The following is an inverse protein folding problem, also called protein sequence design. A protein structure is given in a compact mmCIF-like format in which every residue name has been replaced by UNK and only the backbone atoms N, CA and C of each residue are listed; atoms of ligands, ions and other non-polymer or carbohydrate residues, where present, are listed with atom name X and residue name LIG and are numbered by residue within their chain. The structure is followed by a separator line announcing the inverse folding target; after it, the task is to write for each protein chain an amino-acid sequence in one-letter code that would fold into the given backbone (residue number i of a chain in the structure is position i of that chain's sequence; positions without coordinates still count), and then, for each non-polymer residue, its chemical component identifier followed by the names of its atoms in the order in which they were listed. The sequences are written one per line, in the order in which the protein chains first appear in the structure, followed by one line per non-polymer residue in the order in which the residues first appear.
data_IF_535067198012
#
_entry.id   IF_535067198012
#
_cell.length_a   1.000
_cell.length_b   1.000
_cell.length_c   1.000
_cell.angle_alpha   90.00
_cell.angle_beta   90.00
_cell.angle_gamma   90.00
#
_symmetry.space_group_name_H-M   'P 1'
#
loop_
_entity.id
_entity.type
_entity.pdbx_description
1 polymer ?
#
# COMPACT_ATOMS: atom_id res chain seq x y z
N UNK A 1 -17.55 13.32 8.97
CA UNK A 1 -16.62 13.45 7.71
C UNK A 1 -16.58 14.84 7.45
N UNK A 2 -15.72 15.31 7.88
CA UNK A 2 -16.07 17.03 7.07
C UNK A 2 -15.82 16.78 5.32
N UNK A 3 -14.93 16.10 4.73
CA UNK A 3 -14.87 15.63 3.78
C UNK A 3 -15.75 15.56 2.66
N UNK A 4 -16.80 14.69 3.46
CA UNK A 4 -17.81 13.74 2.89
C UNK A 4 -19.25 14.76 2.84
N UNK A 5 -19.26 16.13 3.81
CA UNK A 5 -20.20 16.97 3.61
C UNK A 5 -19.74 18.15 2.09
N UNK A 6 -17.94 18.28 1.78
CA UNK A 6 -17.95 19.48 0.61
C UNK A 6 -17.65 18.34 -0.34
N UNK A 7 -17.59 17.32 -0.37
CA UNK A 7 -17.08 16.57 -1.61
C UNK A 7 -18.49 15.22 -1.78
N UNK A 8 -19.44 15.34 -1.49
CA UNK A 8 -20.57 14.44 -1.76
C UNK A 8 -20.05 13.30 -0.87
N UNK A 9 -19.22 12.57 -0.25
CA UNK A 9 -18.63 11.23 0.53
C UNK A 9 -17.80 10.59 -0.59
N UNK A 10 -17.26 11.28 -1.76
CA UNK A 10 -15.99 10.95 -2.46
C UNK A 10 -14.76 11.07 -2.63
N UNK A 11 -14.70 11.57 -1.22
CA UNK A 11 -13.15 12.58 -1.21
C UNK A 11 -12.18 11.27 -0.46
N UNK A 12 -11.20 10.96 -0.50
CA UNK A 12 -10.61 9.78 -0.45
C UNK A 12 -9.88 10.80 0.89
N UNK A 13 -9.94 9.69 2.07
CA UNK A 13 -8.91 10.32 3.44
C UNK A 13 -7.00 10.00 2.81
N UNK A 14 -6.61 11.00 2.80
CA UNK A 14 -5.24 11.17 2.30
C UNK A 14 -4.00 11.02 4.10
N UNK A 15 -3.67 10.45 4.42
CA UNK A 15 -3.15 10.52 5.37
C UNK A 15 -1.13 10.00 5.17
N UNK A 16 -0.39 11.33 5.66
CA UNK A 16 1.15 11.23 5.18
C UNK A 16 1.49 10.87 6.35
N UNK A 17 2.21 10.03 6.21
CA UNK A 17 3.40 9.11 7.24
C UNK A 17 5.15 9.67 6.96
N UNK A 18 5.27 10.13 8.12
CA UNK A 18 7.00 10.09 7.93
C UNK A 18 7.74 9.79 8.65
N UNK A 19 7.12 8.49 9.46
CA UNK A 19 7.63 7.61 10.25
C UNK A 19 7.03 5.68 10.05
N UNK A 20 7.35 4.88 9.86
CA UNK A 20 6.81 3.63 10.22
C UNK A 20 5.70 3.51 10.40
N UNK A 21 4.29 2.94 10.21
CA UNK A 21 3.51 2.74 10.56
C UNK A 21 2.49 1.13 10.62
N UNK A 22 1.94 0.74 11.22
CA UNK A 22 0.77 -0.36 11.40
C UNK A 22 -0.53 0.24 11.13
N UNK A 23 -0.27 -0.62 9.65
CA UNK A 23 -1.81 -0.01 8.88
C UNK A 23 -3.14 -0.64 10.11
N UNK A 24 -3.98 0.04 10.19
CA UNK A 24 -5.50 -0.93 10.97
C UNK A 24 -6.59 -1.27 10.15
N UNK A 25 -7.48 -1.78 10.15
CA UNK A 25 -8.56 -2.47 9.27
C UNK A 25 -9.42 -1.32 9.35
N UNK A 26 -9.42 -0.56 10.87
CA UNK A 26 -10.59 0.52 10.29
C UNK A 26 -9.79 1.93 9.37
N UNK A 27 -8.10 1.85 8.66
CA UNK A 27 -7.91 2.77 8.05
C UNK A 27 -8.46 1.96 6.29
N UNK A 28 -9.61 1.36 6.31
CA UNK A 28 -9.28 0.53 5.37
C UNK A 28 -10.13 1.97 3.93
N UNK A 29 -9.92 1.82 2.99
CA UNK A 29 -9.77 3.27 1.77
C UNK A 29 -8.69 4.25 2.33
N UNK A 30 -8.11 4.33 2.65
CA UNK A 30 -6.86 5.33 3.05
C UNK A 30 -6.32 5.34 2.17
N UNK A 31 -5.25 6.67 1.41
CA UNK A 31 -4.48 6.38 0.58
C UNK A 31 -3.10 7.18 1.70
N UNK A 32 -2.02 6.29 2.18
CA UNK A 32 -0.99 6.62 2.74
C UNK A 32 -0.01 7.17 1.46
N UNK A 33 0.60 8.24 1.93
CA UNK A 33 1.68 8.90 1.22
C UNK A 33 3.08 8.85 2.34
N UNK A 34 4.02 9.15 1.61
CA UNK A 34 5.68 9.58 2.46
C UNK A 34 5.75 10.93 2.75
N UNK A 35 4.78 11.73 2.05
CA UNK A 35 5.09 13.54 2.37
C UNK A 35 5.78 13.92 3.61
N UNK A 36 7.06 14.35 3.69
CA UNK A 36 7.98 14.73 4.65
C UNK A 36 8.68 13.48 5.10
N UNK A 37 9.01 12.48 4.74
CA UNK A 37 9.69 11.14 5.37
C UNK A 37 10.97 11.81 4.05
N UNK A 38 12.22 11.63 5.47
CA UNK A 38 13.59 11.62 5.04
C UNK A 38 14.43 10.37 4.73
N UNK A 39 13.61 9.06 4.92
CA UNK A 39 14.27 8.10 4.40
C UNK A 39 12.91 7.03 4.29
N UNK A 40 13.45 5.29 4.01
CA UNK A 40 12.52 4.67 3.71
C UNK A 40 11.47 4.23 5.07
N UNK A 41 10.04 4.31 4.57
CA UNK A 41 9.19 3.99 6.06
C UNK A 41 8.66 2.66 5.53
N UNK A 42 8.21 2.08 6.31
CA UNK A 42 7.35 0.71 6.22
C UNK A 42 6.14 0.74 6.84
N UNK A 43 5.28 -0.03 6.04
CA UNK A 43 3.78 -0.04 6.58
C UNK A 43 3.66 -1.42 6.56
N UNK A 44 3.01 -1.83 7.47
CA UNK A 44 2.58 -3.12 8.50
C UNK A 44 1.22 -3.41 7.84
N UNK A 45 1.08 -4.15 6.68
CA UNK A 45 -0.81 -4.49 7.06
C UNK A 45 -1.34 -4.94 8.20
N UNK A 46 -2.05 -5.10 7.82
CA UNK A 46 -3.21 -5.96 9.33
C UNK A 46 -2.84 -7.08 8.95
N UNK A 47 -3.62 -8.20 10.49
CA UNK A 47 -3.62 -9.81 10.07
C UNK A 47 -4.90 -9.92 9.12
N UNK A 48 -4.52 -11.06 8.07
CA UNK A 48 -5.98 -11.12 7.68
C UNK A 48 -6.33 -12.61 8.79
N UNK A 49 -7.73 -12.15 9.33
CA UNK A 49 -8.07 -12.90 10.49
C UNK A 49 -9.17 -13.83 9.74
N UNK A 50 -9.29 -14.76 9.73
CA UNK A 50 -10.28 -16.03 8.94
C UNK A 50 -11.40 -15.38 9.62
N UNK A 51 -11.75 -15.09 10.95
CA UNK A 51 -12.88 -15.08 11.63
C UNK A 51 -13.57 -13.42 11.33
N UNK A 52 -12.60 -12.77 11.09
CA UNK A 52 -12.96 -11.48 11.23
C UNK A 52 -13.67 -11.24 9.37
N UNK A 53 -12.68 -12.01 8.46
CA UNK A 53 -12.66 -12.07 7.34
C UNK A 53 -12.85 -10.60 6.60
N UNK A 54 -11.19 -9.71 6.93
CA UNK A 54 -10.93 -8.69 5.92
C UNK A 54 -10.60 -9.10 4.28
N UNK A 55 -12.19 -9.70 3.85
CA UNK A 55 -12.07 -10.04 2.42
C UNK A 55 -12.73 -8.28 1.93
N UNK A 56 -12.22 -7.52 0.54
CA UNK A 56 -12.64 -6.72 0.71
C UNK A 56 -11.65 -5.37 1.07
N UNK A 57 -10.86 -5.89 2.41
CA UNK A 57 -10.38 -4.37 2.54
C UNK A 57 -8.86 -4.26 1.84
N UNK A 58 -8.74 -2.97 1.67
CA UNK A 58 -8.03 -2.14 0.78
C UNK A 58 -7.07 -0.99 1.24
N UNK A 59 -5.76 -0.92 0.58
CA UNK A 59 -4.99 0.42 1.06
C UNK A 59 -4.69 0.55 0.24
N UNK A 60 -4.54 2.28 -0.17
CA UNK A 60 -3.29 2.79 -1.36
C UNK A 60 -2.31 3.28 -0.72
N UNK A 61 -1.36 3.31 -1.54
CA UNK A 61 0.15 4.05 -1.29
C UNK A 61 0.52 5.18 -2.03
N UNK A 62 1.11 5.77 -1.86
CA UNK A 62 2.01 6.71 -3.19
C UNK A 62 3.10 6.95 -2.64
N UNK A 63 4.27 7.33 -3.38
CA UNK A 63 5.85 7.98 -2.95
C UNK A 63 5.22 9.96 -2.97
N UNK A 64 5.17 10.67 -2.47
CA UNK A 64 5.32 12.02 -2.92
C UNK A 64 6.67 12.60 -2.47
N UNK A 65 7.50 12.24 -1.28
CA UNK A 65 8.82 12.40 -0.96
C UNK A 65 9.42 11.18 -2.04
N UNK A 66 10.62 11.79 -2.51
CA UNK A 66 11.85 10.95 -3.50
C UNK A 66 12.33 9.48 -2.45
N UNK A 67 11.38 8.96 -1.59
CA UNK A 67 12.16 7.76 -0.57
C UNK A 67 10.89 6.81 -0.75
N UNK A 68 11.42 5.59 -0.53
CA UNK A 68 11.25 4.08 -0.75
C UNK A 68 9.75 4.33 0.54
N UNK A 69 8.85 3.57 -0.07
CA UNK A 69 7.99 2.66 0.59
C UNK A 69 7.96 1.53 0.82
N UNK A 70 8.21 0.10 2.28
CA UNK A 70 7.98 -0.90 2.15
C UNK A 70 6.45 -1.08 2.61
N UNK A 71 5.80 -2.15 1.65
CA UNK A 71 4.51 -2.64 2.52
C UNK A 71 4.52 -4.22 2.70
N UNK A 72 4.53 -4.06 4.25
CA UNK A 72 4.36 -5.20 4.15
C UNK A 72 3.43 -6.42 5.34
N UNK A 73 3.80 -8.02 5.06
CA UNK A 73 2.21 -8.01 5.37
C UNK A 73 2.75 -8.84 6.89
N UNK A 74 1.71 -9.05 7.67
CA UNK A 74 1.64 -9.82 8.99
C UNK A 74 2.54 -11.10 8.66
N UNK A 75 3.58 -11.42 9.27
CA UNK A 75 4.16 -12.76 9.49
C UNK A 75 3.65 -13.75 9.10
N UNK A 76 1.92 -13.92 9.26
CA UNK A 76 1.02 -15.08 8.88
C UNK A 76 0.76 -15.06 7.58
N UNK A 77 0.53 -13.73 6.99
CA UNK A 77 -0.18 -13.65 5.90
C UNK A 77 1.42 -13.49 4.59
N UNK A 78 0.58 -13.43 3.50
CA UNK A 78 1.56 -13.21 2.26
C UNK A 78 1.11 -12.30 0.93
N UNK A 79 1.92 -11.97 0.58
CA UNK A 79 1.42 -11.10 -0.81
C UNK A 79 1.33 -11.48 -1.75
N UNK A 80 0.77 -11.62 -2.83
CA UNK A 80 0.12 -11.91 -3.89
C UNK A 80 0.97 -10.60 -4.80
N UNK A 81 1.87 -10.57 -5.69
CA UNK A 81 2.83 -9.63 -6.58
C UNK A 81 3.29 -10.42 -7.69
N UNK A 82 2.90 -9.74 -9.17
CA UNK A 82 3.38 -10.25 -10.12
C UNK A 82 3.28 -11.71 -10.15
N UNK A 83 4.48 -12.79 -10.41
CA UNK A 83 4.44 -13.79 -10.63
C UNK A 83 5.07 -14.59 -9.23
N UNK A 84 4.83 -13.87 -7.78
CA UNK A 84 4.67 -14.57 -6.70
C UNK A 84 3.95 -14.44 -5.51
N UNK A 85 3.28 -15.36 -5.30
CA UNK A 85 2.36 -16.08 -4.56
C UNK A 85 2.21 -16.21 -3.05
N UNK A 86 4.05 -16.06 -2.39
CA UNK A 86 4.23 -16.03 -1.30
C UNK A 86 5.01 -14.84 -1.06
N UNK A 87 4.97 -13.60 -1.34
CA UNK A 87 5.69 -12.30 -0.99
C UNK A 87 5.52 -12.25 0.44
N UNK A 88 6.62 -11.59 1.16
CA UNK A 88 6.62 -10.81 2.55
C UNK A 88 6.26 -9.53 2.65
N UNK A 89 6.79 -8.92 1.59
CA UNK A 89 7.12 -7.45 1.52
C UNK A 89 7.09 -7.09 -0.29
N UNK A 90 6.82 -5.75 -0.55
CA UNK A 90 6.83 -5.41 -1.68
C UNK A 90 7.50 -3.87 -1.43
N UNK A 91 8.35 -3.21 -2.01
CA UNK A 91 9.22 -2.07 -2.10
C UNK A 91 9.31 -1.35 -3.30
N UNK A 92 8.84 0.04 -3.68
CA UNK A 92 8.51 1.61 -4.11
C UNK A 92 9.64 1.48 -4.53
N UNK A 93 10.04 1.67 -5.78
CA UNK A 93 11.80 2.92 -6.36
C UNK A 93 11.24 4.20 -5.42
N UNK A 94 13.17 4.78 -4.49
CA UNK A 94 12.76 5.82 -4.25
C UNK A 94 12.78 7.09 -4.84
N UNK A 95 10.89 6.89 -6.02
CA UNK A 95 10.98 7.78 -6.83
C UNK A 95 9.59 8.11 -6.40
N UNK A 96 8.94 9.44 -6.62
CA UNK A 96 7.95 10.24 -6.81
C UNK A 96 7.00 9.72 -7.68
N UNK A 97 5.79 9.44 -7.43
CA UNK A 97 4.77 9.00 -8.15
C UNK A 97 4.64 7.75 -8.20
N UNK A 98 5.40 6.94 -7.37
CA UNK A 98 5.27 5.14 -7.60
C UNK A 98 3.80 5.05 -6.91
N UNK A 99 2.85 3.71 -6.95
CA UNK A 99 1.52 4.19 -6.92
C UNK A 99 1.04 2.53 -6.45
N UNK A 100 0.93 1.99 -4.86
CA UNK A 100 0.21 0.69 -5.09
C UNK A 100 -0.90 0.38 -4.47
N UNK A 101 -1.60 -0.35 -4.39
CA UNK A 101 -3.01 -0.88 -4.05
C UNK A 101 -3.36 -1.87 -3.19
N UNK A 102 -3.55 -2.45 -2.30
CA UNK A 102 -3.89 -3.63 -1.57
C UNK A 102 -4.56 -4.02 -1.39
N UNK A 103 -5.36 -5.01 -1.67
CA UNK A 103 -7.09 -5.93 -1.43
C UNK A 103 -6.86 -7.25 -0.86
N UNK A 104 -7.46 -7.19 0.43
CA UNK A 104 -7.55 -9.15 0.67
C UNK A 104 -8.53 -9.38 0.21
N UNK A 105 -8.09 -10.70 -0.33
CA UNK A 105 -8.85 -11.45 -0.68
C UNK A 105 -9.76 -12.44 0.13
N UNK A 106 -9.03 -12.20 1.97
CA UNK A 106 -9.47 -12.97 2.65
C UNK A 106 -8.52 -14.04 3.12
N UNK A 107 -7.58 -14.30 2.26
CA UNK A 107 -6.93 -15.29 2.68
C UNK A 107 -5.11 -14.70 2.53
N UNK A 108 -4.81 -13.59 1.27
CA UNK A 108 -3.85 -13.14 1.03
C UNK A 108 -4.00 -11.85 1.01
N UNK A 109 -2.99 -11.07 1.16
CA UNK A 109 -3.03 -9.34 0.39
C UNK A 109 -2.55 -9.36 -1.29
N UNK A 110 -3.59 -9.04 -2.09
CA UNK A 110 -2.97 -9.04 -3.15
C UNK A 110 -2.59 -7.68 -4.31
N UNK A 111 -1.22 -7.42 -4.45
CA UNK A 111 -0.57 -6.24 -4.51
C UNK A 111 -1.01 -5.71 -6.43
N UNK A 112 -1.73 -4.50 -6.30
CA UNK A 112 -1.90 -3.90 -7.46
C UNK A 112 -1.20 -2.82 -7.65
N UNK A 113 -0.29 -2.39 -8.95
CA UNK A 113 0.51 -1.73 -8.93
C UNK A 113 -0.15 -1.13 -10.49
N UNK A 114 0.26 0.54 -10.52
CA UNK A 114 0.16 1.06 -11.49
C UNK A 114 0.73 1.11 -12.78
N UNK A 115 1.14 -0.12 -13.59
CA UNK A 115 2.32 0.09 -14.42
C UNK A 115 2.43 1.37 -15.26
N UNK A 116 0.68 1.99 -15.71
CA UNK A 116 0.99 3.14 -16.65
C UNK A 116 1.54 4.31 -15.52
N UNK A 117 1.88 4.54 -14.55
CA UNK A 117 2.12 5.40 -13.55
C UNK A 117 3.71 5.73 -14.36
N UNK A 118 4.46 4.63 -15.46
CA UNK A 118 5.46 4.82 -15.66
C UNK A 118 5.20 4.72 -16.83
N UNK A 119 6.02 5.89 -17.68
CA UNK A 119 5.89 6.25 -19.12
C UNK A 119 7.24 5.77 -19.42
N UNK A 120 7.41 4.50 -19.30
CA UNK A 120 9.01 3.69 -19.65
C UNK A 120 9.06 2.62 -18.95
N UNK A 121 9.38 1.68 -20.11
CA UNK A 121 9.39 0.19 -19.31
C UNK A 121 10.51 0.07 -17.83
N UNK A 122 11.05 0.86 -17.34
CA UNK A 122 11.33 1.66 -16.00
C UNK A 122 10.70 1.00 -15.33
N UNK A 123 9.25 1.63 -15.01
CA UNK A 123 8.32 1.16 -14.28
C UNK A 123 7.83 -0.10 -13.51
N UNK A 124 7.68 -0.66 -14.70
CA UNK A 124 7.63 -2.22 -14.39
C UNK A 124 8.52 -2.98 -13.08
N UNK A 125 10.21 -2.05 -13.37
CA UNK A 125 11.21 -2.68 -12.35
C UNK A 125 11.05 -1.73 -11.42
N UNK A 126 9.50 -1.35 -11.26
CA UNK A 126 10.10 -0.12 -9.89
C UNK A 126 10.05 -0.66 -8.83
N UNK A 127 9.02 -1.93 -8.75
CA UNK A 127 8.48 -2.76 -7.41
C UNK A 127 9.74 -3.26 -7.20
N UNK A 128 10.38 -3.91 -6.55
CA UNK A 128 11.16 -5.19 -5.57
C UNK A 128 9.97 -5.62 -4.49
N UNK A 129 10.25 -7.56 -4.76
CA UNK A 129 10.01 -7.93 -4.41
C UNK A 129 10.57 -8.83 -3.49
N UNK A 130 10.44 -8.92 -1.82
CA UNK A 130 10.97 -9.78 -1.06
C UNK A 130 10.28 -11.07 -0.53
N UNK A 131 10.53 -12.41 -0.65
CA UNK A 131 9.57 -13.50 -0.17
C UNK A 131 10.81 -13.98 1.03
#
# INVERSE_FOLDING_TARGET
MPNKLLFGGWAAVVDAKTASYTVKARDCGKLFTNRGATGTITFTLPKIDALTGLKGVQFEFATVAAQSIVIASDPSDKLIVHADGAADSVTTAATIGQHLRVVSDGTAWIVISDPSAASAATAVTAVTIAT
#
